data_IF_654240604759
#
_entry.id   IF_654240604759
#
_cell.length_a   1.000
_cell.length_b   1.000
_cell.length_c   1.000
_cell.angle_alpha   90.00
_cell.angle_beta   90.00
_cell.angle_gamma   90.00
#
_symmetry.space_group_name_H-M   'P 1'
#
loop_
_entity.id
_entity.type
_entity.pdbx_description
1 polymer ?
#
# COMPACT_ATOMS: atom_id res chain seq x y z
N UNK A 1 -10.26 -54.91 6.93
CA UNK A 1 -10.11 -53.74 5.60
C UNK A 1 -9.49 -52.46 6.64
N UNK A 2 -8.65 -52.04 6.05
CA UNK A 2 -7.78 -51.08 6.70
C UNK A 2 -8.39 -49.48 6.57
N UNK A 3 -8.14 -49.38 7.37
CA UNK A 3 -9.01 -47.34 7.59
C UNK A 3 -7.89 -46.71 7.31
N UNK A 4 -7.37 -45.98 6.35
CA UNK A 4 -6.50 -44.89 6.09
C UNK A 4 -7.17 -43.72 6.43
N UNK A 5 -7.16 -42.84 7.40
CA UNK A 5 -7.05 -41.71 7.75
C UNK A 5 -6.34 -41.08 7.10
N UNK A 6 -6.63 -40.35 6.34
CA UNK A 6 -6.10 -39.29 5.33
C UNK A 6 -6.41 -38.34 6.19
N UNK A 7 -5.74 -37.83 7.55
CA UNK A 7 -5.58 -36.52 7.54
C UNK A 7 -5.30 -35.55 6.72
N UNK A 8 -6.30 -34.76 6.09
CA UNK A 8 -5.99 -33.72 4.90
C UNK A 8 -5.99 -32.42 5.88
N UNK A 9 -4.39 -32.38 6.00
CA UNK A 9 -4.15 -31.12 7.01
C UNK A 9 -5.05 -29.82 6.25
N UNK A 10 -5.58 -28.73 6.88
CA UNK A 10 -6.01 -27.40 5.88
C UNK A 10 -4.94 -26.60 5.22
N UNK A 11 -5.07 -26.89 4.16
CA UNK A 11 -4.37 -26.41 3.12
C UNK A 11 -4.42 -24.82 3.44
N UNK A 12 -3.78 -24.13 4.37
CA UNK A 12 -3.64 -22.72 4.55
C UNK A 12 -3.73 -21.67 3.37
N UNK A 13 -4.84 -21.25 2.72
CA UNK A 13 -5.02 -20.55 1.89
C UNK A 13 -4.11 -19.41 1.73
N UNK A 14 -3.30 -18.94 1.08
CA UNK A 14 -2.05 -17.84 1.56
C UNK A 14 -2.87 -16.86 0.45
N UNK A 15 -3.61 -15.69 0.69
CA UNK A 15 -4.19 -14.17 0.14
C UNK A 15 -2.94 -13.55 -0.01
N UNK A 16 -3.08 -12.90 -1.49
CA UNK A 16 -1.59 -12.10 -1.81
C UNK A 16 -2.81 -10.76 -1.85
N UNK A 17 -2.39 -9.67 -1.15
CA UNK A 17 -3.07 -8.65 -0.85
C UNK A 17 -2.15 -7.43 -1.32
N UNK A 18 -2.53 -6.52 -2.09
CA UNK A 18 -1.87 -5.07 -2.41
C UNK A 18 -2.10 -4.24 -1.72
N UNK A 19 -1.06 -3.59 -1.54
CA UNK A 19 -1.74 -2.20 -0.49
C UNK A 19 -1.21 -1.30 -1.73
N UNK A 20 -2.06 -0.18 -2.12
CA UNK A 20 -1.61 1.11 -2.35
C UNK A 20 -1.51 2.02 -1.13
N UNK A 21 -0.50 2.88 -0.73
CA UNK A 21 -0.63 4.09 -0.35
C UNK A 21 -0.70 5.44 -1.32
N UNK A 22 -1.24 6.24 -1.52
CA UNK A 22 -1.36 7.65 -1.87
C UNK A 22 -1.54 8.96 -1.32
N UNK A 23 -0.32 9.92 -1.72
CA UNK A 23 -0.54 11.18 -0.13
C UNK A 23 0.48 12.42 -1.33
N UNK A 24 -0.03 13.28 -0.74
CA UNK A 24 0.46 14.39 -1.31
C UNK A 24 1.77 14.70 -0.73
N UNK A 25 2.22 14.11 0.63
CA UNK A 25 3.24 14.99 1.23
C UNK A 25 4.45 13.37 1.10
N UNK A 26 5.64 13.28 0.39
CA UNK A 26 6.48 12.18 0.02
C UNK A 26 6.87 11.94 1.65
N UNK A 27 6.98 13.05 2.36
CA UNK A 27 7.93 12.27 3.86
C UNK A 27 7.02 11.65 4.72
N UNK A 28 5.13 12.07 4.62
CA UNK A 28 4.89 11.44 5.18
C UNK A 28 4.47 10.01 4.90
N UNK A 29 4.43 10.05 3.78
CA UNK A 29 4.20 8.75 2.89
C UNK A 29 5.46 7.32 3.28
N UNK A 30 6.85 8.38 3.59
CA UNK A 30 7.93 7.44 3.93
C UNK A 30 7.68 6.55 4.82
N UNK A 31 7.37 7.89 5.77
CA UNK A 31 7.13 7.48 7.47
C UNK A 31 6.37 6.24 7.65
N UNK A 32 5.06 6.13 6.80
CA UNK A 32 3.51 5.33 7.22
C UNK A 32 4.76 3.94 6.60
N UNK A 33 4.92 3.71 5.12
CA UNK A 33 5.94 2.58 4.58
C UNK A 33 6.69 1.92 5.38
N UNK A 34 7.48 2.74 6.52
CA UNK A 34 8.67 2.05 7.30
C UNK A 34 7.81 1.28 8.58
N UNK A 35 7.20 2.16 9.10
CA UNK A 35 6.45 1.65 10.06
C UNK A 35 5.43 0.43 9.61
N UNK A 36 4.70 0.48 8.56
CA UNK A 36 4.02 -0.98 8.12
C UNK A 36 5.12 -1.97 7.77
N UNK A 37 6.12 -1.56 6.92
CA UNK A 37 6.99 -2.67 7.11
C UNK A 37 7.13 -3.28 8.22
N UNK A 38 7.87 -2.30 8.84
CA UNK A 38 8.37 -3.15 10.34
C UNK A 38 7.18 -3.66 11.18
N UNK A 39 6.15 -3.19 11.16
CA UNK A 39 4.75 -4.03 11.64
C UNK A 39 4.47 -5.35 11.02
N UNK A 40 4.50 -5.32 10.08
CA UNK A 40 4.64 -6.76 9.16
C UNK A 40 5.46 -7.43 9.32
N UNK A 41 6.46 -7.03 9.50
CA UNK A 41 8.24 -8.24 9.84
C UNK A 41 7.59 -8.56 11.47
N UNK A 42 6.97 -7.78 12.21
CA UNK A 42 6.64 -8.40 13.42
C UNK A 42 5.38 -9.26 13.57
N UNK A 43 4.76 -9.31 12.87
CA UNK A 43 3.44 -9.97 12.61
C UNK A 43 3.70 -11.00 11.65
N UNK A 44 4.89 -11.66 11.37
CA UNK A 44 5.32 -12.70 10.74
C UNK A 44 4.65 -12.75 9.04
N UNK A 45 4.62 -11.71 8.66
CA UNK A 45 4.73 -11.63 6.94
C UNK A 45 5.90 -11.57 6.37
N UNK A 46 5.72 -12.86 5.96
CA UNK A 46 7.34 -12.92 5.21
C UNK A 46 7.61 -12.73 4.17
N UNK A 47 6.52 -12.78 3.60
CA UNK A 47 6.56 -12.42 2.11
C UNK A 47 6.00 -10.79 1.91
N UNK A 48 6.68 -9.75 2.07
CA UNK A 48 6.63 -8.48 1.81
C UNK A 48 7.31 -8.68 -0.01
N UNK A 49 6.97 -7.83 -0.36
CA UNK A 49 7.37 -7.48 -2.06
C UNK A 49 7.49 -5.70 -1.61
N UNK A 50 9.14 -5.72 -2.31
CA UNK A 50 9.50 -4.33 -2.49
C UNK A 50 8.35 -3.31 -2.67
N UNK A 51 8.24 -1.86 -2.26
CA UNK A 51 7.78 -1.31 -2.82
C UNK A 51 7.84 -0.85 -4.41
N UNK A 52 6.90 -0.67 -4.99
CA UNK A 52 6.90 -0.13 -6.17
C UNK A 52 5.93 1.39 -5.99
N UNK A 53 7.37 2.30 -6.79
CA UNK A 53 7.03 3.94 -6.39
C UNK A 53 6.37 4.04 -7.95
N UNK A 54 5.28 4.86 -7.55
CA UNK A 54 4.60 5.19 -8.88
C UNK A 54 5.36 7.31 -9.09
N UNK A 55 5.22 7.41 -9.99
CA UNK A 55 5.70 8.47 -10.66
C UNK A 55 4.99 10.05 -9.83
N UNK A 56 5.29 10.96 -9.17
CA UNK A 56 4.62 11.92 -8.50
C UNK A 56 4.30 12.84 -9.19
N UNK A 57 2.35 12.66 -9.15
CA UNK A 57 1.39 13.87 -10.46
C UNK A 57 1.03 15.16 -9.97
N UNK A 58 1.97 15.60 -10.68
CA UNK A 58 1.55 17.20 -10.42
C UNK A 58 0.17 17.52 -11.26
N UNK A 59 -0.46 18.38 -10.40
CA UNK A 59 -1.86 18.88 -10.65
C UNK A 59 -1.40 20.56 -11.02
N UNK A 60 -1.84 20.69 -12.67
CA UNK A 60 -2.06 22.45 -12.94
C UNK A 60 -2.88 22.71 -12.85
N UNK A 61 -3.43 24.00 -12.27
CA UNK A 61 -4.76 24.46 -12.82
C UNK A 61 -4.49 25.99 -13.10
N UNK A 62 -4.95 26.19 -14.38
CA UNK A 62 -4.81 27.59 -15.08
C UNK A 62 -6.31 27.96 -14.96
N UNK A 63 -6.68 29.55 -14.31
CA UNK A 63 -7.85 30.29 -14.11
C UNK A 63 -7.28 31.53 -14.43
N UNK A 64 -8.35 32.30 -15.12
CA UNK A 64 -8.31 33.59 -15.29
C UNK A 64 -8.19 34.15 -14.26
N UNK A 65 -7.66 35.11 -14.25
CA UNK A 65 -7.50 36.44 -13.31
C UNK A 65 -8.77 37.23 -13.17
N UNK A 66 -9.47 37.36 -12.46
CA UNK A 66 -10.60 38.13 -12.17
C UNK A 66 -10.08 39.15 -12.36
N UNK A 67 -10.63 40.08 -12.70
CA UNK A 67 -10.64 41.94 -12.99
C UNK A 67 -10.01 42.53 -12.04
N UNK A 68 -9.49 43.17 -11.69
CA UNK A 68 -9.20 44.30 -10.55
C UNK A 68 -9.99 45.13 -10.97
N UNK A 69 -11.21 45.53 -10.06
CA UNK A 69 -11.89 46.42 -9.86
C UNK A 69 -11.19 47.63 -9.33
N UNK A 70 -10.51 48.58 -10.29
CA UNK A 70 -9.74 49.65 -9.55
C UNK A 70 -10.61 50.97 -9.52
N UNK A 71 -10.64 51.10 -7.95
CA UNK A 71 -10.99 52.19 -7.34
C UNK A 71 -9.92 53.27 -7.73
#
# INVERSE_FOLDING_TARGET
MAFKDTRKTPEVVTHRIRITLTSHNRKSLEKVWADLSSGAKRKGISKEKRPVWMFTKTLRITQEKLPVAGS
#
